data_IF_994290757839
#
_entry.id   IF_994290757839
#
_cell.length_a   1.000
_cell.length_b   1.000
_cell.length_c   1.000
_cell.angle_alpha   90.00
_cell.angle_beta   90.00
_cell.angle_gamma   90.00
#
_symmetry.space_group_name_H-M   'P 1'
#
loop_
_entity.id
_entity.type
_entity.pdbx_description
1 polymer ?
#
# COMPACT_ATOMS: atom_id res chain seq x y z
N UNK A 1 1.73 -11.34 8.59
CA UNK A 1 3.10 -10.10 8.44
C UNK A 1 3.03 -9.20 9.79
N UNK A 2 3.82 -9.62 10.95
CA UNK A 2 3.42 -8.71 12.17
C UNK A 2 3.80 -7.04 12.09
N UNK A 3 4.27 -6.82 10.65
CA UNK A 3 4.67 -5.57 10.11
C UNK A 3 3.08 -4.77 9.52
N UNK A 4 2.31 -5.45 8.61
CA UNK A 4 1.08 -4.86 8.37
C UNK A 4 0.23 -4.41 9.60
N UNK A 5 0.13 -5.19 10.69
CA UNK A 5 -1.08 -4.88 11.47
C UNK A 5 -0.28 -3.66 12.07
N UNK A 6 1.09 -3.15 12.66
CA UNK A 6 1.59 -2.38 13.13
C UNK A 6 1.54 -0.90 12.69
N UNK A 7 1.55 -1.18 11.27
CA UNK A 7 1.23 -0.37 9.80
C UNK A 7 -0.23 0.13 10.19
N UNK A 8 -1.18 -0.90 10.17
CA UNK A 8 -2.42 -0.37 10.14
C UNK A 8 -2.97 0.46 11.63
N UNK A 9 -2.44 0.39 12.60
CA UNK A 9 -2.67 0.44 13.93
C UNK A 9 -1.96 2.19 14.26
N UNK A 10 -1.10 2.32 13.62
CA UNK A 10 -0.59 3.68 13.56
C UNK A 10 -0.89 4.37 12.34
N UNK A 11 -1.39 4.39 11.48
CA UNK A 11 -2.13 4.98 10.33
C UNK A 11 -3.33 5.35 11.07
N UNK A 12 -4.27 4.47 11.90
CA UNK A 12 -5.79 4.25 12.66
C UNK A 12 -5.22 5.74 12.95
N UNK A 13 -4.17 5.31 13.89
CA UNK A 13 -3.84 6.61 15.16
C UNK A 13 -3.89 7.97 14.47
N UNK A 14 -2.71 8.15 13.83
CA UNK A 14 -2.38 9.13 13.08
C UNK A 14 -3.93 9.62 12.26
N UNK A 15 -4.53 9.20 11.51
CA UNK A 15 -5.87 9.31 10.43
C UNK A 15 -6.78 9.85 11.59
N UNK A 16 -6.75 9.21 12.88
CA UNK A 16 -7.64 10.27 14.32
C UNK A 16 -7.15 11.38 14.63
N UNK A 17 -5.95 12.30 14.80
CA UNK A 17 -5.49 13.19 14.59
C UNK A 17 -5.23 14.18 13.79
N UNK A 18 -4.90 13.62 12.22
CA UNK A 18 -5.15 14.29 11.17
C UNK A 18 -6.24 13.76 10.41
N UNK A 19 -6.57 15.06 10.30
CA UNK A 19 -7.80 14.40 9.47
C UNK A 19 -7.72 14.32 8.16
N UNK A 20 -7.93 12.73 7.34
CA UNK A 20 -7.46 12.57 6.17
C UNK A 20 -8.08 13.07 5.16
N UNK A 21 -7.06 13.92 4.12
CA UNK A 21 -7.30 14.26 2.58
C UNK A 21 -8.18 13.50 1.85
N UNK A 22 -9.45 14.16 1.27
CA UNK A 22 -10.71 13.59 0.76
C UNK A 22 -10.26 14.48 -0.93
N UNK A 23 -10.39 13.72 -2.02
CA UNK A 23 -10.20 14.29 -3.51
C UNK A 23 -11.43 14.31 -4.12
N UNK A 24 -12.64 15.25 -4.46
CA UNK A 24 -13.15 15.36 -5.42
C UNK A 24 -13.16 14.62 -6.84
N UNK A 25 -13.66 13.26 -7.19
CA UNK A 25 -13.53 13.10 -8.47
C UNK A 25 -14.36 12.96 -9.30
N UNK A 26 -14.56 13.64 -10.45
CA UNK A 26 -15.79 13.93 -10.92
C UNK A 26 -15.84 12.81 -11.73
N UNK A 27 -16.78 11.53 -11.57
CA UNK A 27 -16.93 10.61 -13.05
C UNK A 27 -17.70 11.11 -14.32
N UNK A 28 -17.11 11.20 -15.16
CA UNK A 28 -17.74 11.32 -16.37
C UNK A 28 -17.07 11.20 -17.84
N UNK A 29 -16.81 10.25 -18.69
CA UNK A 29 -16.95 10.34 -19.93
C UNK A 29 -17.50 9.04 -20.18
N UNK A 30 -18.59 9.11 -21.03
CA UNK A 30 -19.97 8.35 -21.58
C UNK A 30 -20.85 8.17 -21.56
N UNK A 31 -21.84 9.06 -22.39
CA UNK A 31 -22.55 8.86 -23.62
C UNK A 31 -23.68 8.49 -22.66
N UNK A 32 -25.08 9.61 -22.43
CA UNK A 32 -26.28 9.20 -22.54
C UNK A 32 -26.68 8.72 -21.17
N UNK A 33 -27.18 9.95 -20.01
CA UNK A 33 -28.53 9.50 -18.97
C UNK A 33 -27.69 8.78 -17.76
N UNK A 34 -26.29 9.40 -17.39
CA UNK A 34 -25.63 9.14 -16.03
C UNK A 34 -25.50 10.48 -15.39
N UNK A 35 -26.30 10.60 -14.19
CA UNK A 35 -25.99 11.27 -13.29
C UNK A 35 -24.63 11.64 -12.74
N UNK A 36 -23.83 12.80 -12.89
CA UNK A 36 -22.59 12.69 -12.09
C UNK A 36 -22.32 12.46 -10.58
N UNK A 37 -21.64 11.08 -10.59
CA UNK A 37 -21.32 10.61 -9.43
C UNK A 37 -20.35 11.56 -8.87
N UNK A 38 -20.52 12.11 -8.03
CA UNK A 38 -19.24 12.77 -7.70
C UNK A 38 -18.68 11.52 -6.55
N UNK A 39 -17.57 11.03 -6.86
CA UNK A 39 -16.42 10.14 -5.77
C UNK A 39 -15.53 10.75 -5.37
N UNK A 40 -15.84 10.52 -3.93
CA UNK A 40 -14.98 10.97 -3.18
C UNK A 40 -14.12 9.70 -2.70
N UNK A 41 -12.74 10.27 -3.43
CA UNK A 41 -11.48 8.90 -3.48
C UNK A 41 -10.59 9.88 -2.21
N UNK A 42 -10.49 8.70 -0.86
CA UNK A 42 -9.79 8.55 -0.23
C UNK A 42 -8.88 8.89 -0.70
N UNK A 43 -7.90 10.27 -0.30
CA UNK A 43 -6.18 9.83 -0.79
C UNK A 43 -4.85 9.18 0.28
N UNK A 44 -5.68 8.18 0.29
CA UNK A 44 -4.68 6.77 1.40
C UNK A 44 -3.13 6.94 0.78
N UNK A 45 -3.29 6.53 -0.33
CA UNK A 45 -1.81 6.75 -1.28
C UNK A 45 -0.92 7.86 -0.26
N UNK A 46 -1.53 9.40 -0.25
CA UNK A 46 -0.95 10.28 -0.25
C UNK A 46 -0.54 10.32 0.95
N UNK A 47 -1.92 9.77 2.11
CA UNK A 47 -1.36 10.00 3.64
C UNK A 47 -0.20 8.89 3.80
N UNK A 48 -0.41 7.91 3.36
CA UNK A 48 0.64 6.91 4.13
C UNK A 48 2.37 7.31 3.04
N UNK A 49 2.09 7.89 1.86
CA UNK A 49 3.77 8.48 1.55
C UNK A 49 4.19 9.48 2.60
N UNK A 50 3.60 10.55 3.10
CA UNK A 50 3.88 11.55 3.69
C UNK A 50 3.98 10.34 5.62
N UNK A 51 4.03 8.76 5.51
CA UNK A 51 4.07 8.68 6.83
C UNK A 51 5.40 7.43 6.43
N UNK A 52 5.99 7.44 5.71
CA UNK A 52 7.44 7.02 5.46
C UNK A 52 7.86 6.41 6.51
N UNK A 53 8.46 7.91 7.03
CA UNK A 53 9.66 7.82 8.48
C UNK A 53 8.81 7.54 9.51
N UNK A 54 7.72 7.38 10.14
CA UNK A 54 7.03 7.07 10.89
C UNK A 54 6.87 5.19 11.11
N UNK A 55 6.56 4.78 9.23
CA UNK A 55 6.55 3.70 8.91
C UNK A 55 7.87 2.98 9.27
N UNK A 56 8.91 3.28 9.04
CA UNK A 56 10.03 3.00 9.20
C UNK A 56 10.54 2.50 10.61
N UNK A 57 10.01 3.74 11.50
CA UNK A 57 10.43 3.58 12.79
C UNK A 57 9.60 2.05 13.66
N UNK A 58 9.27 1.23 13.16
CA UNK A 58 8.02 0.20 13.61
C UNK A 58 9.38 -0.43 13.60
N UNK A 59 8.96 -1.55 14.95
CA UNK A 59 10.30 -2.34 15.52
C UNK A 59 10.07 -3.30 14.20
N UNK A 60 8.97 -3.74 13.85
CA UNK A 60 8.95 -5.04 12.94
C UNK A 60 9.53 -5.04 11.49
N UNK A 61 9.63 -3.52 11.06
CA UNK A 61 9.99 -2.60 10.18
C UNK A 61 11.30 -3.54 9.45
N UNK A 62 12.01 -3.55 9.83
CA UNK A 62 13.47 -3.88 9.54
C UNK A 62 13.71 -5.41 9.21
N UNK A 63 12.76 -5.96 10.37
CA UNK A 63 12.47 -7.85 9.84
C UNK A 63 11.82 -7.48 8.64
N UNK A 64 10.90 -7.13 8.34
CA UNK A 64 10.35 -7.07 7.23
C UNK A 64 11.16 -6.62 5.51
N UNK A 65 11.74 -5.83 5.69
CA UNK A 65 12.66 -5.00 5.13
C UNK A 65 13.42 -6.48 4.52
N UNK A 66 13.98 -6.84 5.71
CA UNK A 66 15.09 -7.92 5.61
C UNK A 66 14.91 -8.74 4.76
N UNK A 67 13.54 -9.32 4.85
CA UNK A 67 12.60 -11.05 4.46
C UNK A 67 12.68 -10.32 3.00
N UNK A 68 11.77 -9.13 2.68
CA UNK A 68 11.82 -8.84 1.33
C UNK A 68 12.75 -8.62 0.60
N UNK A 69 13.83 -8.03 1.38
CA UNK A 69 15.18 -7.72 0.56
C UNK A 69 16.11 -9.03 -0.09
N UNK A 70 15.92 -10.15 0.46
CA UNK A 70 16.25 -10.87 0.45
C UNK A 70 15.50 -12.07 -1.19
N UNK A 71 14.38 -11.24 -1.08
CA UNK A 71 13.90 -12.10 -2.40
C UNK A 71 13.82 -11.40 -3.94
N UNK A 72 14.20 -11.89 -5.29
CA UNK A 72 14.25 -11.05 -6.29
C UNK A 72 12.98 -11.23 -6.75
N UNK A 73 11.89 -12.00 -6.81
CA UNK A 73 10.74 -11.58 -6.70
C UNK A 73 9.68 -10.39 -6.70
N UNK A 74 10.61 -9.35 -5.89
CA UNK A 74 10.36 -8.03 -5.02
C UNK A 74 10.46 -6.99 -6.06
N UNK A 75 11.06 -6.96 -7.14
CA UNK A 75 11.31 -6.56 -8.70
C UNK A 75 10.18 -6.87 -9.58
N UNK A 76 9.76 -7.81 -9.31
CA UNK A 76 8.84 -8.17 -10.58
C UNK A 76 6.99 -7.64 -9.91
N UNK A 77 7.37 -7.73 -8.20
CA UNK A 77 5.89 -6.76 -7.37
C UNK A 77 6.22 -5.50 -8.00
N UNK A 78 7.39 -4.59 -7.67
CA UNK A 78 7.04 -3.07 -7.98
C UNK A 78 7.03 -2.97 -9.16
N UNK A 79 7.65 -3.74 -10.41
CA UNK A 79 6.91 -3.59 -12.11
C UNK A 79 5.34 -3.68 -11.98
N UNK A 80 4.91 -4.91 -11.71
CA UNK A 80 3.52 -5.05 -11.41
C UNK A 80 2.76 -4.32 -11.64
N UNK A 81 3.29 -3.24 -9.79
CA UNK A 81 2.64 -2.07 -9.31
C UNK A 81 2.95 -0.68 -10.22
N UNK A 82 3.73 -0.97 -11.04
CA UNK A 82 4.13 0.22 -12.04
C UNK A 82 5.35 1.34 -11.01
N UNK A 83 6.01 0.77 -10.04
CA UNK A 83 6.43 1.24 -9.31
C UNK A 83 7.98 0.81 -10.00
N UNK A 84 9.17 2.33 -9.78
CA UNK A 84 10.40 1.82 -9.98
C UNK A 84 11.40 1.15 -9.21
N UNK A 85 11.75 -0.49 -10.04
CA UNK A 85 12.38 -1.08 -9.45
C UNK A 85 14.19 -0.95 -9.51
N UNK A 86 14.51 0.43 -9.25
CA UNK A 86 15.58 0.61 -9.50
C UNK A 86 16.17 0.69 -7.77
N UNK A 87 17.83 0.65 -8.00
CA UNK A 87 18.66 0.45 -6.51
C UNK A 87 18.94 -0.37 -6.02
N UNK A 88 19.27 -0.73 -4.94
CA UNK A 88 19.81 -1.39 -4.24
C UNK A 88 18.36 -2.24 -3.78
N UNK A 89 18.86 -3.98 -3.32
CA UNK A 89 17.63 -4.47 -2.46
C UNK A 89 17.26 -3.82 -1.60
N UNK A 90 17.86 -3.23 -0.71
CA UNK A 90 16.95 -2.83 0.25
C UNK A 90 16.68 -1.31 -0.03
N UNK A 91 16.22 -0.84 -0.87
CA UNK A 91 15.82 0.18 -1.52
C UNK A 91 14.74 -0.26 -1.82
N UNK A 92 14.73 -1.42 -2.98
CA UNK A 92 13.53 -2.18 -3.72
C UNK A 92 12.89 -2.97 -2.24
N UNK A 93 13.17 -2.90 -1.27
CA UNK A 93 12.63 -3.70 -0.29
C UNK A 93 11.83 -2.47 0.38
N UNK A 94 11.74 -1.71 0.55
CA UNK A 94 11.28 -0.44 1.14
C UNK A 94 10.11 -0.01 0.06
N UNK A 95 10.38 -0.03 -0.91
CA UNK A 95 9.73 0.46 -1.97
C UNK A 95 8.30 -0.23 -1.94
N UNK A 96 8.75 -1.68 -1.98
CA UNK A 96 7.63 -2.62 -1.98
C UNK A 96 6.94 -3.01 -0.31
N UNK A 97 7.53 -2.82 0.54
CA UNK A 97 6.62 -2.52 2.10
C UNK A 97 5.59 -1.42 1.66
N UNK A 98 5.87 -0.52 1.33
CA UNK A 98 5.21 0.81 1.11
C UNK A 98 3.96 0.59 0.01
N UNK A 99 4.37 -0.04 -0.92
CA UNK A 99 3.42 -0.48 -1.83
C UNK A 99 2.15 -1.58 -1.59
N UNK A 100 2.62 -2.01 -0.97
CA UNK A 100 1.90 -3.26 0.21
C UNK A 100 0.83 -2.65 1.05
N UNK A 101 1.61 -1.28 1.90
CA UNK A 101 0.50 -1.07 3.17
C UNK A 101 -0.24 -0.31 2.24
N UNK A 102 0.01 0.59 0.85
CA UNK A 102 -0.70 1.40 0.17
C UNK A 102 -1.43 0.45 -0.41
N UNK A 103 -1.31 -0.80 -0.87
CA UNK A 103 -2.36 -2.01 -1.67
C UNK A 103 -3.69 -2.82 -0.34
N UNK A 104 -3.44 -2.56 0.36
CA UNK A 104 -4.07 -2.86 1.71
C UNK A 104 -5.10 -1.61 1.95
N UNK A 105 -4.80 -0.74 1.74
CA UNK A 105 -6.11 0.54 2.18
C UNK A 105 -6.08 0.97 0.75
N UNK A 106 -6.35 0.76 -0.47
CA UNK A 106 -6.27 1.32 -2.18
C UNK A 106 -7.88 1.41 -2.06
N UNK A 107 -8.47 2.29 -1.71
CA UNK A 107 -9.54 3.03 -1.81
C UNK A 107 -10.66 2.60 -1.17
N UNK A 108 -9.67 2.53 0.46
CA UNK A 108 -10.16 2.43 1.73
C UNK A 108 -10.46 3.75 2.58
N UNK A 109 -11.51 4.06 3.49
CA UNK A 109 -12.17 4.97 3.72
C UNK A 109 -11.34 5.40 4.93
N UNK A 110 -11.15 4.29 5.61
CA UNK A 110 -10.68 3.69 7.01
C UNK A 110 -9.31 2.84 7.36
N UNK A 111 -8.69 3.11 8.42
CA UNK A 111 -7.20 2.06 7.93
C UNK A 111 -7.02 0.94 8.96
N UNK A 112 -8.49 0.09 9.29
CA UNK A 112 -8.35 -0.73 10.21
C UNK A 112 -8.26 -2.61 9.01
N UNK A 113 -7.14 -3.17 9.94
CA UNK A 113 -6.49 -4.25 9.77
C UNK A 113 -7.46 -5.30 9.27
N UNK A 114 -8.26 -5.25 8.15
CA UNK A 114 -9.59 -6.47 8.12
C UNK A 114 -8.45 -7.73 7.58
N UNK A 115 -8.66 -8.85 7.59
CA UNK A 115 -8.60 -10.12 6.79
C UNK A 115 -8.24 -10.04 5.49
N UNK A 116 -9.70 -9.99 5.16
CA UNK A 116 -9.76 -9.51 3.54
C UNK A 116 -9.07 -8.90 3.07
N UNK A 117 -8.84 -7.54 3.45
CA UNK A 117 -7.41 -6.41 2.97
C UNK A 117 -6.25 -6.96 2.81
N UNK A 118 -5.99 -7.42 4.21
CA UNK A 118 -4.42 -8.38 4.12
C UNK A 118 -4.49 -9.30 2.91
N UNK A 119 -5.44 -10.42 3.34
CA UNK A 119 -5.57 -11.15 2.54
C UNK A 119 -5.33 -10.76 0.61
N UNK A 120 -6.04 -10.12 0.62
CA UNK A 120 -5.67 -9.32 -1.16
C UNK A 120 -4.56 -8.96 -1.83
N UNK A 121 -3.99 -7.99 -0.64
CA UNK A 121 -2.79 -7.22 -0.41
C UNK A 121 -1.55 -8.08 -0.34
N UNK A 122 -1.86 -9.51 0.07
CA UNK A 122 -0.54 -10.76 0.19
C UNK A 122 -0.50 -11.48 -0.71
N UNK A 123 -1.94 -11.86 -1.42
CA UNK A 123 -2.04 -12.48 -2.10
C UNK A 123 -1.51 -12.17 -3.70
N UNK A 124 -1.47 -10.56 -3.88
CA UNK A 124 -0.60 -9.84 -4.86
C UNK A 124 0.64 -10.34 -4.84
N UNK A 125 1.20 -9.94 -3.71
CA UNK A 125 3.14 -9.96 -3.20
C UNK A 125 3.17 -11.47 -3.68
N UNK A 126 2.88 -11.97 -3.03
CA UNK A 126 2.77 -14.11 -2.70
C UNK A 126 2.94 -14.24 -4.08
N UNK A 127 1.90 -14.03 -4.98
CA UNK A 127 2.09 -14.59 -6.51
C UNK A 127 3.34 -13.71 -7.29
N UNK A 128 3.57 -12.48 -6.99
CA UNK A 128 5.01 -11.88 -7.58
C UNK A 128 6.10 -12.41 -6.86
N UNK A 129 6.37 -12.78 -5.58
CA UNK A 129 7.16 -13.97 -4.97
C UNK A 129 7.45 -15.14 -5.41
N UNK A 130 5.91 -15.97 -5.79
CA UNK A 130 5.98 -17.35 -6.21
C UNK A 130 6.54 -17.23 -7.12
N UNK A 131 5.86 -16.48 -8.77
CA UNK A 131 6.79 -16.14 -9.76
C UNK A 131 8.09 -16.45 -10.31
N UNK A 132 9.31 -15.78 -9.43
CA UNK A 132 10.16 -16.02 -9.22
C UNK A 132 10.93 -18.00 -9.32
N UNK A 133 9.97 -18.88 -8.90
CA UNK A 133 9.79 -19.82 -9.04
C UNK A 133 9.73 -20.97 -10.23
N UNK A 134 9.10 -20.06 -11.31
CA UNK A 134 8.29 -20.61 -12.11
C UNK A 134 9.10 -20.91 -13.70
#
# INVERSE_FOLDING_TARGET
MAFAHEAADLLTADAAEADVPYEVVEGGRGHRRSTPLYCYRPLTDRFIAQRAGPLERLPTHAVARRELAARDGVIDYLRAQGEPAGGDAGTRAEAALRVFVSRMFADATDFAPTAERFGRAWAELDRALAAEQA
#
